data_IF_102073205516
#
_entry.id   IF_102073205516
#
_cell.length_a   1.000
_cell.length_b   1.000
_cell.length_c   1.000
_cell.angle_alpha   90.00
_cell.angle_beta   90.00
_cell.angle_gamma   90.00
#
_symmetry.space_group_name_H-M   'P 1'
#
loop_
_entity.id
_entity.type
_entity.pdbx_description
1 polymer ?
#
# COMPACT_ATOMS: atom_id res chain seq x y z
N UNK A 1 -23.59 -3.74 16.80
CA UNK A 1 -22.53 -4.56 16.31
C UNK A 1 -22.15 -3.36 15.43
N UNK A 2 -20.56 -2.75 16.02
CA UNK A 2 -19.88 -2.15 15.56
C UNK A 2 -19.25 -2.49 13.65
N UNK A 3 -19.62 -2.14 12.97
CA UNK A 3 -18.79 -1.98 11.75
C UNK A 3 -17.68 -2.31 11.75
N UNK A 4 -16.59 -4.10 11.42
CA UNK A 4 -15.38 -3.65 11.30
C UNK A 4 -15.68 -2.90 9.79
N UNK A 5 -14.35 -2.39 9.66
CA UNK A 5 -13.65 -1.55 8.79
C UNK A 5 -12.69 -2.52 8.50
N UNK A 6 -12.60 -2.84 7.28
CA UNK A 6 -10.72 -2.91 6.30
C UNK A 6 -10.48 -2.08 5.77
N UNK A 7 -9.17 -2.30 6.03
CA UNK A 7 -8.55 -0.77 5.54
C UNK A 7 -7.12 -1.69 4.64
N UNK A 8 -7.37 -1.11 3.04
CA UNK A 8 -6.47 -0.89 2.27
C UNK A 8 -5.62 0.28 2.40
N UNK A 9 -4.05 -0.25 2.48
CA UNK A 9 -3.03 0.58 2.28
C UNK A 9 -2.29 -0.12 1.03
N UNK A 10 -2.45 1.60 0.55
CA UNK A 10 -1.71 1.57 -1.02
C UNK A 10 -0.36 2.24 -1.29
N UNK A 11 0.74 1.78 -1.82
CA UNK A 11 1.80 2.57 -1.69
C UNK A 11 2.54 2.61 -2.99
N UNK A 12 2.96 3.14 -3.78
CA UNK A 12 3.50 3.03 -5.21
C UNK A 12 4.98 4.20 -4.66
N UNK A 13 5.88 3.99 -5.27
CA UNK A 13 7.65 4.22 -5.88
C UNK A 13 7.73 4.84 -7.48
N UNK A 14 7.79 5.08 -7.60
CA UNK A 14 8.13 6.16 -9.23
C UNK A 14 8.87 5.42 -9.93
N UNK A 15 9.27 4.74 -11.20
CA UNK A 15 10.10 4.39 -12.19
C UNK A 15 11.56 4.86 -11.57
N UNK A 16 11.27 6.85 -11.68
CA UNK A 16 12.04 6.97 -11.80
C UNK A 16 13.00 7.94 -10.38
N UNK A 17 12.67 7.15 -9.14
CA UNK A 17 13.27 6.64 -8.61
C UNK A 17 14.12 5.32 -8.46
N UNK A 18 15.57 5.98 -8.57
CA UNK A 18 17.10 5.34 -8.50
C UNK A 18 17.06 4.12 -7.69
N UNK A 19 16.46 4.24 -6.48
CA UNK A 19 16.66 3.48 -5.76
C UNK A 19 16.19 1.66 -6.06
N UNK A 20 15.07 2.05 -6.48
CA UNK A 20 15.08 0.17 -7.72
C UNK A 20 16.19 -0.16 -7.55
N UNK A 21 17.08 -0.52 -6.77
CA UNK A 21 18.85 -1.21 -6.83
C UNK A 21 18.89 -1.82 -8.22
N UNK A 22 20.02 -1.24 -9.00
CA UNK A 22 21.05 -2.28 -9.56
C UNK A 22 21.47 -3.25 -8.51
N UNK A 23 20.53 -4.36 -8.28
CA UNK A 23 21.30 -5.15 -7.35
C UNK A 23 19.90 -6.43 -6.99
N UNK A 24 20.17 -7.24 -6.15
CA UNK A 24 19.42 -8.50 -5.47
C UNK A 24 18.17 -7.59 -4.41
N UNK A 25 18.00 -6.65 -4.27
CA UNK A 25 17.29 -5.78 -3.82
C UNK A 25 15.78 -6.34 -4.05
N UNK A 26 14.91 -7.07 -3.27
CA UNK A 26 13.60 -7.68 -3.24
C UNK A 26 12.33 -6.47 -3.43
N UNK A 27 12.99 -5.30 -2.68
CA UNK A 27 12.43 -3.89 -2.36
C UNK A 27 13.18 -2.97 -2.21
N UNK A 28 12.68 -1.49 -2.60
CA UNK A 28 13.12 -0.07 -2.41
C UNK A 28 13.12 -0.03 -0.44
N UNK A 29 13.71 0.79 -0.43
CA UNK A 29 13.95 1.31 0.99
C UNK A 29 12.15 2.15 1.47
N UNK A 30 12.42 3.14 0.37
CA UNK A 30 11.21 4.17 0.24
C UNK A 30 9.83 3.30 0.30
N UNK A 31 9.41 2.34 -0.15
CA UNK A 31 8.21 1.73 -0.29
C UNK A 31 8.01 1.29 1.81
N UNK A 32 9.15 0.46 2.07
CA UNK A 32 9.29 -0.11 3.80
C UNK A 32 9.12 1.49 4.44
N UNK A 33 9.81 2.35 4.57
CA UNK A 33 9.42 3.77 5.44
C UNK A 33 8.14 4.27 5.20
N UNK A 34 7.24 4.04 4.05
CA UNK A 34 5.72 4.47 3.27
C UNK A 34 5.12 3.73 4.26
N UNK A 35 5.29 2.24 4.32
CA UNK A 35 4.75 1.54 5.45
C UNK A 35 4.64 1.52 6.61
N UNK A 36 5.77 1.62 7.13
CA UNK A 36 6.04 2.30 8.89
C UNK A 36 5.11 3.27 8.92
N UNK A 37 5.41 4.81 8.41
CA UNK A 37 4.52 5.57 8.64
C UNK A 37 3.32 5.73 8.44
N UNK A 38 2.50 4.91 7.46
CA UNK A 38 1.32 4.16 7.67
C UNK A 38 0.56 3.76 9.02
N UNK A 39 1.39 2.88 9.03
CA UNK A 39 1.07 1.77 10.01
C UNK A 39 1.22 2.28 11.61
N UNK A 40 2.09 2.98 11.80
CA UNK A 40 2.40 4.03 13.02
C UNK A 40 1.47 4.77 12.68
N UNK A 41 0.41 5.70 12.03
CA UNK A 41 -0.39 6.34 11.89
C UNK A 41 -1.88 5.39 12.32
N UNK A 42 -1.67 4.56 11.47
CA UNK A 42 -3.75 3.40 12.10
C UNK A 42 -2.71 2.60 13.52
N UNK A 43 -1.74 2.08 14.11
CA UNK A 43 -1.23 1.76 15.44
C UNK A 43 -2.02 2.99 16.33
N UNK A 44 -1.87 4.16 16.16
CA UNK A 44 -2.12 5.51 17.12
C UNK A 44 -3.63 5.81 17.26
N UNK A 45 -4.39 5.48 16.01
CA UNK A 45 -5.59 5.73 15.90
C UNK A 45 -6.90 4.62 16.85
N UNK A 46 -7.07 5.03 17.82
CA UNK A 46 -7.70 3.69 18.53
C UNK A 46 -9.04 2.97 17.74
N UNK A 47 -9.82 3.77 16.58
CA UNK A 47 -10.60 3.54 15.78
C UNK A 47 -10.36 2.51 14.64
N UNK A 48 -8.88 2.65 14.60
CA UNK A 48 -8.67 1.85 13.04
C UNK A 48 -7.19 1.14 13.58
N UNK A 49 -6.92 1.21 15.10
CA UNK A 49 -5.77 0.17 15.03
C UNK A 49 -6.20 -1.53 14.92
N UNK A 50 -7.37 -1.95 15.26
CA UNK A 50 -7.75 -3.11 15.37
C UNK A 50 -8.48 -3.49 14.30
N UNK A 51 -8.38 -2.75 13.28
CA UNK A 51 -8.87 -2.80 11.60
C UNK A 51 -8.23 -3.56 11.02
N UNK A 52 -8.36 -4.62 10.20
CA UNK A 52 -8.23 -5.74 9.47
C UNK A 52 -7.25 -4.64 8.33
N UNK A 53 -6.13 -4.98 7.77
CA UNK A 53 -5.14 -3.91 6.95
C UNK A 53 -4.74 -5.26 5.76
N UNK A 54 -4.90 -4.54 4.61
CA UNK A 54 -4.58 -5.64 3.36
C UNK A 54 -3.78 -4.37 2.91
N UNK A 55 -2.29 -4.70 2.58
CA UNK A 55 -1.50 -3.98 1.50
C UNK A 55 -1.17 -3.83 0.03
N UNK A 56 -1.30 -2.86 -0.48
CA UNK A 56 -0.73 -3.15 -2.13
C UNK A 56 0.27 -2.00 -2.50
N UNK A 57 1.48 -2.40 -2.70
CA UNK A 57 2.47 -2.16 -3.16
C UNK A 57 2.74 -1.80 -4.75
N UNK A 58 2.83 -0.90 -5.33
CA UNK A 58 3.88 -0.91 -6.80
C UNK A 58 4.96 -0.14 -6.60
N UNK A 59 6.06 -1.22 -7.01
CA UNK A 59 7.18 -0.57 -6.12
C UNK A 59 8.00 -0.20 -8.08
N UNK A 60 8.50 0.94 -8.46
CA UNK A 60 8.67 1.25 -9.82
C UNK A 60 8.29 1.61 -10.71
N UNK A 61 6.84 2.16 -10.28
CA UNK A 61 5.57 2.51 -11.30
C UNK A 61 5.18 4.10 -11.82
N UNK A 62 5.38 3.77 -12.61
CA UNK A 62 4.18 5.41 -13.18
C UNK A 62 3.24 6.07 -12.68
N UNK A 63 3.05 7.14 -11.93
CA UNK A 63 2.26 8.09 -11.38
C UNK A 63 1.04 8.78 -12.55
N UNK A 64 1.35 8.61 -13.91
CA UNK A 64 0.54 8.91 -15.04
C UNK A 64 -0.70 7.92 -15.64
N UNK A 65 -0.96 6.77 -15.15
CA UNK A 65 -1.83 5.88 -15.38
C UNK A 65 -2.43 5.10 -14.48
N UNK A 66 -3.07 3.80 -14.81
CA UNK A 66 -3.85 3.01 -13.60
C UNK A 66 -2.94 1.25 -13.96
N UNK A 67 -2.12 1.49 -14.71
CA UNK A 67 -1.63 0.20 -15.32
C UNK A 67 -0.21 -0.01 -13.91
N UNK A 68 -0.88 -0.27 -13.29
CA UNK A 68 -0.22 -0.46 -11.81
C UNK A 68 -1.20 -2.05 -11.43
N UNK A 69 -0.32 -2.94 -11.02
CA UNK A 69 -0.72 -4.28 -10.74
C UNK A 69 -1.87 -4.79 -9.11
N UNK A 70 -0.71 -3.62 -8.58
CA UNK A 70 -1.22 -4.14 -6.64
C UNK A 70 -2.57 -2.60 -7.06
N UNK A 71 -2.29 -1.23 -7.42
CA UNK A 71 -3.68 -0.52 -7.02
C UNK A 71 -4.90 -1.31 -8.01
N UNK A 72 -4.37 -2.41 -9.31
CA UNK A 72 -5.82 -2.90 -9.74
C UNK A 72 -6.51 -3.54 -9.09
N UNK A 73 -5.21 -4.31 -8.33
CA UNK A 73 -5.77 -6.17 -7.36
C UNK A 73 -6.59 -4.91 -6.16
N UNK A 74 -6.19 -3.97 -5.46
CA UNK A 74 -6.41 -3.20 -4.61
C UNK A 74 -8.19 -3.00 -5.14
N UNK A 75 -8.26 -2.39 -5.98
CA UNK A 75 -9.46 -1.92 -6.85
C UNK A 75 -10.74 -3.21 -7.01
N UNK A 76 -10.48 -4.11 -7.59
CA UNK A 76 -11.24 -5.62 -7.57
C UNK A 76 -11.48 -5.47 -6.16
N UNK A 77 -10.99 -5.63 -4.70
CA UNK A 77 -11.04 -6.08 -3.65
C UNK A 77 -12.44 -4.97 -3.17
N UNK A 78 -12.41 -3.52 -3.37
CA UNK A 78 -12.82 -2.41 -3.12
C UNK A 78 -14.42 -2.70 -4.14
N UNK A 79 -14.35 -3.09 -5.25
CA UNK A 79 -15.41 -3.74 -6.11
C UNK A 79 -16.11 -4.37 -5.39
N UNK A 80 -15.72 -5.36 -4.60
CA UNK A 80 -16.37 -6.69 -4.30
C UNK A 80 -16.56 -6.41 -2.62
N UNK A 81 -16.75 -5.36 -2.31
CA UNK A 81 -17.17 -4.94 -0.73
C UNK A 81 -16.06 -5.78 0.51
N UNK A 82 -14.69 -6.14 -0.10
CA UNK A 82 -13.73 -6.91 0.60
C UNK A 82 -12.94 -5.62 1.02
N UNK A 83 -12.47 -4.38 0.58
CA UNK A 83 -12.27 -3.19 1.26
C UNK A 83 -12.71 -1.81 1.14
#
# INVERSE_FOLDING_TARGET
>A
MSKEYNIGIYIRLSMADEDTGYGSKAESDSIGNQRMLINRFLDNHPELSRCQRSEFADDGYTGTNFHRPQFTQMMEKVKRGEI
#
